data_IF_152440508491
#
_entry.id   IF_152440508491
#
_cell.length_a   1.000
_cell.length_b   1.000
_cell.length_c   1.000
_cell.angle_alpha   90.00
_cell.angle_beta   90.00
_cell.angle_gamma   90.00
#
_symmetry.space_group_name_H-M   'P 1'
#
loop_
_entity.id
_entity.type
_entity.pdbx_description
1 polymer ?
#
# COMPACT_ATOMS: atom_id res chain seq x y z
N UNK A 1 3.86 7.69 -14.40
CA UNK A 1 2.30 8.25 -13.83
C UNK A 1 3.05 8.66 -12.12
N UNK A 2 2.68 9.70 -11.71
CA UNK A 2 3.16 10.57 -10.10
C UNK A 2 1.58 10.61 -10.06
N UNK A 3 1.84 9.44 -9.16
CA UNK A 3 0.42 9.40 -7.65
C UNK A 3 0.38 10.61 -6.65
N UNK A 4 -0.64 10.80 -6.77
CA UNK A 4 -1.11 12.05 -5.96
C UNK A 4 -0.14 12.04 -4.89
N UNK A 5 0.58 13.12 -4.29
CA UNK A 5 1.97 13.06 -3.42
C UNK A 5 1.12 13.31 -2.10
N UNK A 6 0.08 13.72 -1.76
CA UNK A 6 -0.90 13.84 -0.61
C UNK A 6 -1.44 12.49 -0.19
N UNK A 7 -1.65 11.54 -1.42
CA UNK A 7 -2.58 10.47 -0.46
C UNK A 7 -1.46 9.38 -0.74
N UNK A 8 -0.06 9.43 -1.28
CA UNK A 8 0.98 9.21 -0.76
C UNK A 8 1.32 8.83 0.60
N UNK A 9 1.34 10.08 1.06
CA UNK A 9 1.91 10.60 2.53
C UNK A 9 0.75 10.14 2.82
N UNK A 10 -0.50 10.39 2.96
CA UNK A 10 -1.13 9.48 3.73
C UNK A 10 -1.11 8.28 3.68
N UNK A 11 -1.31 7.37 2.86
CA UNK A 11 -0.79 6.00 3.08
C UNK A 11 0.78 5.90 3.83
N UNK A 12 1.42 6.03 3.42
CA UNK A 12 2.77 6.12 4.17
C UNK A 12 2.82 6.31 5.83
N UNK A 13 2.06 7.60 6.41
CA UNK A 13 1.58 7.53 7.38
C UNK A 13 0.82 6.60 8.02
N UNK A 14 -0.08 6.00 7.09
CA UNK A 14 -1.17 5.34 8.46
C UNK A 14 -1.15 3.85 8.12
N UNK A 15 -0.19 3.70 7.03
CA UNK A 15 0.43 2.28 6.45
C UNK A 15 1.93 1.57 6.79
N UNK A 16 2.42 2.85 6.91
CA UNK A 16 3.50 2.33 6.96
C UNK A 16 4.64 2.24 5.33
N UNK A 17 3.59 2.59 4.40
CA UNK A 17 3.82 1.76 2.95
C UNK A 17 3.37 2.93 1.96
N UNK A 18 4.20 3.21 0.84
CA UNK A 18 4.03 3.82 -0.14
C UNK A 18 3.74 3.28 -1.25
N UNK A 19 3.16 4.02 -2.94
CA UNK A 19 2.80 3.48 -3.57
C UNK A 19 3.60 3.18 -4.70
N UNK A 20 5.10 3.50 -4.32
CA UNK A 20 6.42 2.82 -5.15
C UNK A 20 6.38 1.17 -4.54
N UNK A 21 6.24 1.26 -3.43
CA UNK A 21 6.67 -0.49 -2.56
C UNK A 21 5.93 -0.96 -3.15
N UNK A 22 4.07 -0.59 -3.31
CA UNK A 22 3.24 -1.54 -3.87
C UNK A 22 3.11 -2.12 -5.06
N UNK A 23 4.29 -1.31 -6.10
CA UNK A 23 4.25 -1.03 -7.34
C UNK A 23 5.12 -2.59 -7.86
N UNK A 24 6.28 -2.27 -6.67
CA UNK A 24 8.00 -2.92 -6.64
C UNK A 24 6.93 -4.36 -6.03
N UNK A 25 6.52 -4.99 -5.11
CA UNK A 25 5.79 -5.96 -4.61
C UNK A 25 4.83 -6.25 -5.23
N UNK A 26 4.03 -6.05 -6.62
CA UNK A 26 3.43 -6.59 -7.05
C UNK A 26 4.25 -7.15 -8.43
N UNK A 27 5.15 -6.28 -8.68
CA UNK A 27 6.27 -6.70 -9.84
C UNK A 27 7.13 -8.38 -9.15
N UNK A 28 7.39 -8.00 -8.29
CA UNK A 28 8.19 -9.29 -7.13
C UNK A 28 7.28 -10.36 -7.17
N UNK A 29 5.41 -10.71 -7.67
CA UNK A 29 4.82 -10.99 -6.68
C UNK A 29 5.14 -11.81 -5.13
N UNK A 30 4.99 -10.10 -4.40
CA UNK A 30 5.69 -9.73 -3.08
C UNK A 30 4.51 -9.97 -2.40
N UNK A 31 4.56 -9.97 -1.31
CA UNK A 31 3.44 -9.40 0.37
C UNK A 31 3.89 -8.67 0.80
N UNK A 32 3.21 -7.48 0.78
CA UNK A 32 3.65 -6.44 1.67
C UNK A 32 2.68 -6.17 2.91
N UNK A 33 1.39 -6.79 3.35
CA UNK A 33 0.30 -6.38 4.43
C UNK A 33 -0.67 -7.04 4.00
N UNK A 34 -1.08 -7.78 5.82
CA UNK A 34 -2.26 -8.51 5.22
C UNK A 34 -2.86 -8.38 6.58
N UNK A 35 -4.07 -7.53 5.64
CA UNK A 35 -5.03 -6.82 6.61
C UNK A 35 -6.23 -7.65 6.81
N UNK A 36 -6.96 -7.36 7.63
CA UNK A 36 -8.23 -8.69 7.92
C UNK A 36 -9.05 -7.82 7.76
N UNK A 37 -10.49 -8.60 7.03
CA UNK A 37 -11.27 -7.47 6.42
C UNK A 37 -12.51 -7.34 7.60
N UNK A 38 -12.81 -5.86 7.60
CA UNK A 38 -13.73 -5.67 8.67
C UNK A 38 -14.98 -6.12 8.55
N UNK A 39 -15.43 -7.16 7.55
CA UNK A 39 -16.33 -7.90 7.61
C UNK A 39 -16.15 -9.37 7.80
N UNK A 40 -15.81 -10.21 8.51
CA UNK A 40 -15.18 -11.32 8.37
C UNK A 40 -16.43 -12.55 9.07
N UNK A 41 -17.71 -11.87 8.49
CA UNK A 41 -19.16 -13.33 8.81
C UNK A 41 -18.47 -14.24 8.02
#
# INVERSE_FOLDING_TARGET
>A
MRWNAGKNESLRVFRGVTFEAVVVAIEAGGLLDVVAHPNAA
#
